data_IF_338008031964
#
_entry.id   IF_338008031964
#
_cell.length_a   1.000
_cell.length_b   1.000
_cell.length_c   1.000
_cell.angle_alpha   90.00
_cell.angle_beta   90.00
_cell.angle_gamma   90.00
#
_symmetry.space_group_name_H-M   'P 1'
#
loop_
_entity.id
_entity.type
_entity.pdbx_description
1 polymer ?
#
# COMPACT_ATOMS: atom_id res chain seq x y z
N UNK A 1 28.15 -7.45 45.89
CA UNK A 1 28.03 -8.56 45.37
C UNK A 1 28.03 -8.48 43.52
N UNK A 2 28.46 -8.94 42.45
CA UNK A 2 28.62 -8.18 41.73
C UNK A 2 27.32 -7.71 40.82
N UNK A 3 26.54 -6.97 40.18
CA UNK A 3 25.47 -7.07 39.78
C UNK A 3 24.87 -8.17 38.43
N UNK A 4 23.56 -8.78 38.14
CA UNK A 4 23.84 -9.95 37.73
C UNK A 4 23.21 -8.86 36.28
N UNK A 5 24.05 -9.30 34.83
CA UNK A 5 23.95 -8.86 33.87
C UNK A 5 23.29 -9.79 32.80
N UNK A 6 21.69 -8.82 32.38
CA UNK A 6 21.10 -10.29 31.43
C UNK A 6 20.80 -10.26 30.20
N UNK A 7 21.32 -10.92 29.17
CA UNK A 7 21.98 -10.93 27.91
C UNK A 7 20.32 -10.97 27.14
N UNK A 8 20.25 -9.81 25.94
CA UNK A 8 18.94 -9.88 25.45
C UNK A 8 19.08 -10.85 24.75
N UNK A 9 20.06 -11.82 23.57
CA UNK A 9 20.22 -12.35 23.11
C UNK A 9 20.12 -14.07 23.85
N UNK A 10 20.46 -14.36 24.87
CA UNK A 10 20.86 -15.48 25.61
C UNK A 10 19.33 -15.81 26.48
N UNK A 11 19.05 -14.90 27.08
CA UNK A 11 17.84 -14.73 28.14
C UNK A 11 18.33 -15.32 29.08
N UNK A 12 19.59 -14.84 29.49
CA UNK A 12 20.08 -15.58 30.75
C UNK A 12 21.09 -14.40 31.46
N UNK A 13 20.68 -14.79 32.82
CA UNK A 13 21.41 -13.77 33.75
C UNK A 13 22.91 -13.93 33.68
N UNK A 14 24.08 -13.20 33.63
CA UNK A 14 25.42 -13.75 33.58
C UNK A 14 25.89 -13.09 34.91
N UNK A 15 27.16 -13.31 35.45
CA UNK A 15 27.88 -12.79 36.83
C UNK A 15 28.98 -12.03 36.29
N UNK A 16 29.34 -10.58 36.35
CA UNK A 16 30.40 -10.12 35.99
C UNK A 16 31.22 -9.87 34.57
N UNK A 17 31.30 -9.53 33.73
CA UNK A 17 32.51 -9.96 32.72
C UNK A 17 31.92 -10.12 31.01
N UNK A 18 33.04 -9.83 30.12
CA UNK A 18 32.93 -10.07 28.94
C UNK A 18 32.90 -11.64 28.61
N UNK A 19 33.19 -12.56 29.38
CA UNK A 19 33.67 -13.88 29.18
C UNK A 19 32.46 -14.16 28.76
N UNK A 20 30.71 -14.27 28.80
CA UNK A 20 29.72 -15.13 28.05
C UNK A 20 29.46 -14.83 27.04
N UNK A 21 30.02 -13.76 26.26
CA UNK A 21 30.07 -13.54 24.93
C UNK A 21 30.61 -14.27 23.97
N UNK A 22 31.79 -14.47 24.46
CA UNK A 22 32.90 -15.48 23.76
C UNK A 22 32.26 -17.07 23.66
N UNK A 23 30.94 -16.85 24.58
CA UNK A 23 30.63 -18.38 24.20
C UNK A 23 29.79 -18.87 23.35
N UNK A 24 30.05 -20.77 22.63
CA UNK A 24 29.45 -21.25 21.58
C UNK A 24 28.06 -20.75 21.85
N UNK A 25 27.34 -21.13 22.91
CA UNK A 25 25.55 -20.30 23.61
C UNK A 25 25.48 -19.15 22.81
N UNK A 26 26.52 -18.47 23.36
CA UNK A 26 25.95 -16.62 23.11
C UNK A 26 25.81 -16.72 21.27
N UNK A 27 27.31 -17.32 20.93
CA UNK A 27 27.76 -17.01 19.56
C UNK A 27 26.86 -17.43 18.70
N UNK A 28 26.05 -18.65 18.72
CA UNK A 28 25.28 -19.26 17.63
C UNK A 28 23.71 -18.77 17.82
N UNK A 29 22.88 -18.03 18.98
CA UNK A 29 22.04 -17.95 19.25
C UNK A 29 22.46 -16.16 18.26
N UNK A 30 23.33 -15.67 18.45
CA UNK A 30 23.80 -14.07 17.75
C UNK A 30 23.57 -14.79 16.60
N UNK A 31 24.29 -15.53 15.82
CA UNK A 31 23.96 -16.17 14.22
C UNK A 31 22.95 -15.82 13.85
N UNK A 32 22.00 -16.82 14.83
CA UNK A 32 20.56 -17.40 14.21
C UNK A 32 19.65 -15.88 14.00
N UNK A 33 19.68 -15.28 15.11
CA UNK A 33 19.47 -14.21 14.93
C UNK A 33 19.42 -12.96 13.92
N UNK A 34 20.65 -12.42 13.76
CA UNK A 34 21.54 -12.22 12.46
C UNK A 34 21.16 -12.85 10.87
N UNK A 35 20.57 -14.34 10.86
CA UNK A 35 20.12 -14.80 9.86
C UNK A 35 19.17 -14.56 9.87
N UNK A 36 17.92 -14.38 10.96
CA UNK A 36 17.09 -13.96 10.41
C UNK A 36 15.86 -12.67 9.89
N UNK A 37 17.23 -11.99 10.27
CA UNK A 37 17.08 -10.12 9.63
C UNK A 37 17.81 -10.38 8.54
N UNK A 38 18.54 -11.02 8.33
CA UNK A 38 19.48 -10.70 7.19
C UNK A 38 18.85 -10.98 5.84
N UNK A 39 17.75 -11.82 5.93
CA UNK A 39 17.02 -11.90 4.40
C UNK A 39 16.28 -10.50 3.72
N UNK A 40 15.59 -10.11 5.21
CA UNK A 40 14.95 -8.47 5.04
C UNK A 40 15.69 -7.60 4.59
N UNK A 41 16.61 -7.65 5.39
CA UNK A 41 17.58 -6.43 4.63
C UNK A 41 18.12 -6.77 3.65
N UNK A 42 18.34 -8.12 2.55
CA UNK A 42 19.00 -8.39 1.40
C UNK A 42 18.03 -7.94 0.73
N UNK A 43 16.32 -8.25 0.87
CA UNK A 43 15.21 -8.06 0.02
C UNK A 43 15.19 -6.54 0.36
N UNK A 44 15.48 -5.48 0.88
CA UNK A 44 15.37 -4.29 0.99
C UNK A 44 16.32 -3.55 0.14
N UNK A 45 17.78 -4.36 0.34
CA UNK A 45 18.88 -3.61 -0.63
C UNK A 45 18.36 -4.15 -2.04
N UNK A 46 18.06 -5.04 -2.49
CA UNK A 46 17.37 -4.89 -4.07
C UNK A 46 16.68 -4.18 -4.40
N UNK A 47 15.54 -3.85 -3.38
CA UNK A 47 14.72 -2.44 -3.74
C UNK A 47 15.42 -1.28 -4.02
N UNK A 48 16.97 -0.97 -3.61
CA UNK A 48 17.48 0.02 -3.78
C UNK A 48 17.85 1.02 -5.55
N UNK A 49 17.95 -0.35 -6.15
CA UNK A 49 17.86 -0.08 -7.96
C UNK A 49 16.66 0.18 -8.43
N UNK A 50 15.59 -0.72 -8.12
CA UNK A 50 14.19 -0.53 -8.55
C UNK A 50 12.99 -0.43 -7.50
N UNK A 51 12.91 0.72 -7.06
CA UNK A 51 11.80 0.96 -6.56
C UNK A 51 10.39 0.55 -6.69
N UNK A 52 9.82 -0.36 -5.89
CA UNK A 52 8.44 -0.85 -6.00
C UNK A 52 7.31 0.23 -5.28
N UNK A 53 6.21 0.63 -6.01
CA UNK A 53 4.90 1.49 -5.41
C UNK A 53 3.73 0.86 -5.81
N UNK A 54 3.36 0.59 -4.75
CA UNK A 54 1.70 -0.07 -4.80
C UNK A 54 0.82 0.17 -4.29
N UNK A 55 -0.30 0.29 -4.53
CA UNK A 55 -1.97 1.21 -3.76
C UNK A 55 -1.50 0.30 -2.15
N UNK A 56 -2.12 0.73 -1.21
CA UNK A 56 -1.52 0.71 0.04
C UNK A 56 -2.50 -0.29 -0.28
N UNK A 57 -1.99 -1.71 1.01
CA UNK A 57 -3.18 -2.61 1.54
C UNK A 57 -2.77 -2.95 2.75
N UNK A 58 -3.42 -3.46 4.12
CA UNK A 58 -3.34 -3.50 5.56
C UNK A 58 -1.70 -4.53 5.48
N UNK A 59 -1.56 -5.01 4.37
CA UNK A 59 -0.45 -6.01 4.78
C UNK A 59 0.81 -4.95 4.77
N UNK A 60 0.69 -3.65 4.27
CA UNK A 60 2.21 -3.13 4.27
C UNK A 60 2.51 -2.32 5.63
N UNK A 61 1.64 -2.50 6.43
CA UNK A 61 2.26 -1.68 7.59
C UNK A 61 2.57 -2.83 8.85
N UNK A 62 3.10 -4.26 8.47
CA UNK A 62 4.35 -4.47 8.55
C UNK A 62 5.83 -3.92 9.11
N UNK A 63 5.97 -4.74 10.40
CA UNK A 63 6.86 -3.94 10.80
C UNK A 63 7.95 -5.13 11.09
N UNK A 64 9.37 -5.16 11.44
CA UNK A 64 10.57 -5.51 11.59
C UNK A 64 10.92 -5.36 12.79
N UNK A 65 11.73 -6.29 13.62
CA UNK A 65 12.55 -5.40 14.73
C UNK A 65 14.49 -5.59 14.38
N UNK A 66 14.60 -4.12 14.38
CA UNK A 66 16.09 -4.37 14.08
C UNK A 66 16.66 -4.83 15.56
N UNK A 67 17.72 -5.54 15.43
CA UNK A 67 18.66 -6.03 16.76
C UNK A 67 19.76 -5.35 17.09
N UNK A 68 19.81 -4.45 16.45
CA UNK A 68 21.26 -3.66 16.54
C UNK A 68 20.39 -2.30 17.44
N UNK A 69 19.28 -1.73 16.80
CA UNK A 69 18.85 -1.08 17.17
C UNK A 69 17.53 -1.19 18.45
N UNK A 70 17.39 -2.49 18.61
CA UNK A 70 16.80 -2.86 19.63
C UNK A 70 14.92 -2.13 19.60
N UNK A 71 14.17 -1.82 18.86
CA UNK A 71 13.82 -1.06 17.94
C UNK A 71 12.71 -1.83 17.13
N UNK A 72 11.39 -1.49 17.17
CA UNK A 72 10.83 -1.30 15.45
C UNK A 72 10.53 -1.15 14.93
N UNK A 73 10.67 -1.36 13.61
CA UNK A 73 10.69 -0.36 12.26
C UNK A 73 10.11 -0.78 11.49
N UNK A 74 9.30 -0.02 10.54
CA UNK A 74 8.21 -0.08 9.58
C UNK A 74 9.15 -0.79 8.11
N UNK A 75 8.67 -1.82 7.93
CA UNK A 75 8.70 -1.98 6.94
C UNK A 75 8.83 -1.72 5.45
N UNK A 76 7.91 -1.15 5.02
CA UNK A 76 7.48 -0.16 4.16
C UNK A 76 7.26 1.10 4.30
N UNK A 77 6.63 1.97 3.43
CA UNK A 77 6.66 3.44 3.43
C UNK A 77 5.25 3.96 2.69
N UNK A 78 4.41 3.82 3.64
CA UNK A 78 2.81 4.43 3.32
C UNK A 78 2.86 6.00 3.60
N UNK A 79 1.97 6.03 2.52
CA UNK A 79 1.05 7.84 2.70
C UNK A 79 0.22 7.60 1.55
N UNK A 80 -0.84 7.95 2.19
CA UNK A 80 -2.24 7.87 1.45
C UNK A 80 -2.46 6.55 1.37
N UNK A 81 -2.90 6.61 0.08
CA UNK A 81 -3.45 5.04 -0.92
C UNK A 81 -2.48 4.86 -1.22
N UNK A 82 -0.87 4.43 -1.12
CA UNK A 82 0.04 4.37 -1.80
C UNK A 82 0.92 3.73 -1.13
N UNK A 83 2.08 2.89 -1.13
CA UNK A 83 3.08 2.27 -0.05
C UNK A 83 4.66 1.91 -1.03
N UNK A 84 5.20 2.39 -0.52
CA UNK A 84 6.78 2.32 -0.91
C UNK A 84 6.91 1.15 -0.84
N UNK A 85 7.51 0.00 -1.06
CA UNK A 85 7.88 -1.30 -0.71
C UNK A 85 9.48 -1.16 -0.01
N UNK A 86 9.99 -1.95 0.86
CA UNK A 86 10.74 -1.67 1.71
C UNK A 86 11.34 -0.01 2.60
N UNK A 87 10.81 0.73 2.15
CA UNK A 87 11.28 1.94 2.16
C UNK A 87 11.67 2.71 3.65
N UNK A 88 10.77 2.15 4.79
CA UNK A 88 10.85 2.54 5.85
C UNK A 88 11.87 1.65 6.47
N UNK A 89 12.41 0.42 5.66
CA UNK A 89 13.54 -0.06 6.19
C UNK A 89 14.72 0.13 5.39
N UNK A 90 14.74 0.72 4.16
CA UNK A 90 15.92 1.43 3.80
C UNK A 90 16.29 2.85 4.44
N UNK A 91 15.20 3.32 4.81
CA UNK A 91 15.21 4.78 5.89
C UNK A 91 16.27 4.24 7.07
N UNK A 92 15.72 2.77 7.91
CA UNK A 92 16.31 3.10 8.96
C UNK A 92 17.44 2.74 8.86
N UNK A 93 18.29 1.63 7.89
CA UNK A 93 19.37 1.49 8.14
C UNK A 93 20.30 2.35 7.12
N UNK A 94 19.77 3.58 6.55
CA UNK A 94 21.05 4.43 6.47
C UNK A 94 20.83 5.62 7.12
N UNK A 95 19.79 5.13 8.12
CA UNK A 95 20.15 6.64 9.34
C UNK A 95 21.32 6.11 10.04
N UNK A 96 21.92 7.76 10.41
CA UNK A 96 23.53 7.31 11.05
C UNK A 96 22.98 7.03 12.72
N UNK A 97 21.87 7.21 13.02
CA UNK A 97 22.13 6.59 14.43
C UNK A 97 22.21 5.18 14.68
N UNK A 98 21.50 4.65 13.68
CA UNK A 98 21.50 2.88 13.58
C UNK A 98 23.24 2.45 12.93
N UNK A 99 23.69 3.24 12.39
CA UNK A 99 25.09 2.99 12.03
C UNK A 99 25.82 2.82 13.42
N UNK A 100 25.94 4.09 14.37
CA UNK A 100 26.20 3.84 15.64
C UNK A 100 25.65 2.86 16.20
N UNK A 101 24.62 2.55 16.36
CA UNK A 101 23.55 1.24 16.87
C UNK A 101 24.47 0.43 16.56
N UNK A 102 24.44 -0.11 15.39
CA UNK A 102 25.44 -1.16 14.72
C UNK A 102 26.54 -1.51 15.21
N UNK A 103 27.63 -0.34 15.04
CA UNK A 103 29.12 -0.43 15.73
C UNK A 103 28.75 -0.79 16.99
N UNK A 104 28.10 -0.25 17.96
CA UNK A 104 27.99 -0.76 19.12
C UNK A 104 27.13 -2.49 19.18
N UNK A 105 26.41 -2.27 18.81
CA UNK A 105 25.79 -3.68 19.00
C UNK A 105 27.14 -4.96 18.43
N UNK A 106 27.95 -4.38 17.53
CA UNK A 106 28.99 -5.69 17.12
C UNK A 106 30.26 -5.35 17.73
N UNK A 107 30.47 -4.80 18.60
CA UNK A 107 31.61 -4.77 19.19
C UNK A 107 31.04 -5.07 20.72
N UNK A 108 29.88 -5.07 21.30
CA UNK A 108 29.34 -5.42 22.42
C UNK A 108 28.99 -7.38 22.27
N UNK A 109 28.82 -7.70 21.26
CA UNK A 109 28.78 -8.89 20.89
C UNK A 109 29.43 -9.82 20.55
N UNK A 110 30.65 -8.84 19.98
CA UNK A 110 31.71 -9.67 18.94
C UNK A 110 31.15 -10.51 17.83
N UNK A 111 30.54 -9.96 17.41
CA UNK A 111 29.56 -10.70 15.91
C UNK A 111 30.56 -10.17 14.65
N UNK A 112 30.43 -11.12 14.11
CA UNK A 112 31.40 -11.95 12.76
C UNK A 112 31.47 -10.33 12.06
N UNK A 113 32.43 -9.65 11.96
CA UNK A 113 33.00 -8.38 11.31
C UNK A 113 32.43 -8.47 9.42
N UNK A 114 32.95 -9.86 8.80
CA UNK A 114 32.60 -9.59 7.42
C UNK A 114 31.05 -9.44 7.16
N UNK A 115 30.42 -10.04 8.44
CA UNK A 115 28.71 -9.67 8.07
C UNK A 115 28.00 -8.17 8.40
N UNK A 116 29.25 -7.10 8.74
CA UNK A 116 28.18 -5.74 9.33
C UNK A 116 28.06 -5.04 8.43
N UNK A 117 28.51 -4.95 7.30
CA UNK A 117 28.41 -4.21 6.01
C UNK A 117 27.49 -4.83 5.65
N UNK A 118 26.83 -6.33 5.34
CA UNK A 118 25.80 -6.21 5.31
C UNK A 118 24.39 -5.42 6.10
N UNK A 119 24.23 -5.33 6.96
CA UNK A 119 23.18 -4.73 7.55
C UNK A 119 23.58 -2.89 7.72
N UNK A 120 24.07 -2.58 7.26
CA UNK A 120 24.52 -0.92 6.48
C UNK A 120 23.93 -0.98 5.21
N UNK A 121 23.34 0.48 5.21
CA UNK A 121 23.00 1.32 4.19
C UNK A 121 23.95 2.36 4.08
N UNK A 122 24.55 2.13 2.60
CA UNK A 122 25.23 4.02 2.45
C UNK A 122 24.51 4.83 2.49
N UNK A 123 25.00 6.16 2.52
CA UNK A 123 23.91 7.31 1.58
C UNK A 123 23.98 7.32 0.63
N UNK A 124 25.46 6.84 -0.35
CA UNK A 124 25.41 6.45 -1.48
C UNK A 124 24.05 5.99 -2.16
N UNK A 125 24.04 4.78 -1.36
CA UNK A 125 22.93 3.92 -1.95
C UNK A 125 21.57 4.31 -1.45
N UNK A 126 21.35 4.90 -0.44
CA UNK A 126 19.50 5.44 -0.11
C UNK A 126 19.42 6.42 -0.80
N UNK A 127 20.31 7.82 -1.10
CA UNK A 127 20.65 8.30 -2.39
C UNK A 127 20.29 8.04 -3.90
N UNK A 128 20.62 6.84 -4.46
CA UNK A 128 20.07 6.01 -5.50
C UNK A 128 18.90 5.49 -5.27
N UNK A 129 18.44 5.07 -4.31
CA UNK A 129 17.02 4.75 -3.70
C UNK A 129 15.72 5.69 -4.09
N UNK A 130 16.05 7.22 -3.18
CA UNK A 130 15.30 8.24 -3.26
C UNK A 130 15.07 8.29 -5.01
N UNK A 131 15.93 8.80 -5.86
CA UNK A 131 15.98 8.64 -7.28
C UNK A 131 14.99 7.68 -7.98
N UNK A 132 15.66 6.26 -7.60
CA UNK A 132 14.20 5.05 -8.23
C UNK A 132 12.76 5.07 -7.72
N UNK A 133 13.16 5.79 -6.27
CA UNK A 133 11.68 5.88 -5.79
C UNK A 133 10.78 7.06 -6.14
N UNK A 134 11.15 8.09 -6.59
CA UNK A 134 10.57 9.33 -7.26
C UNK A 134 10.10 8.85 -8.70
N UNK A 135 10.49 8.28 -9.43
CA UNK A 135 10.56 8.11 -10.77
C UNK A 135 9.10 6.35 -10.59
N UNK A 136 9.29 5.88 -9.52
CA UNK A 136 8.65 5.10 -9.58
C UNK A 136 7.04 5.35 -9.05
N UNK A 137 7.26 6.72 -8.33
CA UNK A 137 5.96 6.97 -7.95
C UNK A 137 5.60 7.84 -8.87
N UNK A 138 6.08 8.51 -9.73
CA UNK A 138 5.54 9.58 -11.22
C UNK A 138 4.89 8.15 -12.29
N UNK A 139 5.87 7.12 -11.87
CA UNK A 139 4.86 6.25 -13.24
C UNK A 139 4.36 5.31 -12.81
N UNK A 140 3.52 5.44 -11.08
CA UNK A 140 2.99 4.87 -10.35
C UNK A 140 1.30 6.13 -11.02
N UNK A 141 1.94 7.30 -10.23
CA UNK A 141 0.75 8.60 -10.93
C UNK A 141 -0.28 8.33 -12.76
N UNK A 142 1.13 8.23 -13.43
CA UNK A 142 0.96 8.44 -14.61
C UNK A 142 0.00 6.84 -14.93
N UNK A 143 0.45 6.08 -14.13
CA UNK A 143 -0.80 4.50 -14.60
C UNK A 143 -1.99 4.41 -14.12
N UNK A 144 -2.32 5.46 -13.05
CA UNK A 144 -3.43 5.77 -12.19
C UNK A 144 -4.44 6.42 -13.16
N UNK A 145 -3.99 7.69 -13.66
CA UNK A 145 -3.99 8.93 -14.49
C UNK A 145 -4.69 8.09 -15.80
N UNK A 146 -3.82 6.97 -16.51
CA UNK A 146 -4.21 6.34 -17.78
C UNK A 146 -5.64 5.68 -17.56
N UNK A 147 -5.36 4.89 -16.09
CA UNK A 147 -6.69 4.37 -15.77
C UNK A 147 -7.92 4.80 -15.83
N UNK A 148 -8.04 6.04 -15.27
CA UNK A 148 -9.58 7.24 -15.05
C UNK A 148 -9.33 7.61 -16.18
N UNK A 149 -8.67 7.81 -17.28
CA UNK A 149 -9.10 8.47 -18.38
C UNK A 149 -9.74 7.20 -18.97
N UNK A 150 -9.16 5.45 -19.24
CA UNK A 150 -10.26 4.81 -19.78
C UNK A 150 -11.54 4.59 -19.16
N UNK A 151 -11.48 4.33 -17.69
CA UNK A 151 -12.83 3.97 -16.98
C UNK A 151 -13.83 5.52 -17.75
N UNK A 152 -13.30 6.47 -17.55
CA UNK A 152 -14.26 7.51 -17.98
C UNK A 152 -14.90 7.25 -19.92
N UNK A 153 -13.81 7.22 -20.37
CA UNK A 153 -13.82 6.79 -22.00
C UNK A 153 -15.11 5.66 -22.07
N UNK A 154 -14.67 4.71 -20.85
CA UNK A 154 -16.26 3.56 -21.01
C UNK A 154 -17.33 3.74 -20.33
N UNK A 155 -17.51 4.52 -19.72
CA UNK A 155 -18.81 5.36 -18.98
C UNK A 155 -19.65 6.16 -20.23
N UNK A 156 -18.71 7.29 -20.98
CA UNK A 156 -19.04 7.60 -22.18
C UNK A 156 -19.56 7.36 -23.01
N UNK A 157 -19.29 6.00 -23.60
CA UNK A 157 -19.68 4.76 -23.92
C UNK A 157 -20.93 3.99 -24.06
N UNK A 158 -21.10 3.75 -22.87
CA UNK A 158 -22.13 2.50 -22.37
C UNK A 158 -23.17 4.20 -21.97
N UNK A 159 -23.02 5.41 -21.56
CA UNK A 159 -24.01 6.28 -21.56
C UNK A 159 -24.55 6.55 -23.48
N UNK A 160 -23.71 6.60 -23.96
CA UNK A 160 -24.01 6.97 -25.59
C UNK A 160 -24.63 5.64 -26.31
N UNK A 161 -24.40 4.78 -26.27
CA UNK A 161 -25.62 3.86 -26.00
C UNK A 161 -26.78 3.45 -25.02
N UNK A 162 -26.69 3.64 -24.56
CA UNK A 162 -28.27 3.64 -23.56
C UNK A 162 -29.03 5.02 -24.12
N UNK A 163 -28.54 6.36 -24.35
CA UNK A 163 -29.55 7.20 -25.00
C UNK A 163 -29.79 6.72 -26.28
N UNK A 164 -28.63 6.24 -27.24
CA UNK A 164 -29.27 5.56 -28.66
C UNK A 164 -30.46 4.58 -28.19
N UNK A 165 -30.30 3.29 -27.32
CA UNK A 165 -32.00 2.60 -27.28
C UNK A 165 -32.78 3.48 -26.59
N UNK A 166 -33.02 3.95 -26.13
CA UNK A 166 -34.20 5.15 -25.31
C UNK A 166 -34.69 5.83 -26.60
N UNK A 167 -34.25 6.61 -27.04
CA UNK A 167 -34.04 7.12 -28.48
C UNK A 167 -34.88 6.14 -29.36
N UNK A 168 -34.49 5.18 -29.60
CA UNK A 168 -34.94 4.42 -30.21
C UNK A 168 -36.52 3.84 -30.26
N UNK A 169 -36.58 3.57 -28.75
CA UNK A 169 -37.31 3.29 -27.57
C UNK A 169 -38.64 4.12 -28.60
N UNK A 170 -38.41 5.72 -27.70
CA UNK A 170 -39.02 6.55 -28.03
C UNK A 170 -39.66 6.42 -29.31
N UNK A 171 -39.08 6.72 -30.24
CA UNK A 171 -39.12 6.65 -31.95
C UNK A 171 -40.48 5.26 -32.39
N UNK A 172 -40.52 4.29 -32.02
CA UNK A 172 -41.19 3.21 -32.00
C UNK A 172 -42.33 3.70 -31.85
N UNK A 173 -42.17 4.34 -30.02
CA UNK A 173 -43.85 4.57 -29.71
C UNK A 173 -44.40 5.20 -29.78
N UNK A 174 -43.37 6.48 -30.61
CA UNK A 174 -44.67 7.46 -31.54
C UNK A 174 -45.13 7.54 -32.63
N UNK A 175 -44.67 6.48 -33.63
CA UNK A 175 -44.81 6.00 -34.44
C UNK A 175 -46.26 5.03 -33.96
N UNK A 176 -45.97 3.99 -33.22
CA UNK A 176 -47.26 3.21 -32.76
C UNK A 176 -47.98 3.89 -32.30
N UNK A 177 -47.77 5.21 -31.87
CA UNK A 177 -49.15 6.35 -31.19
C UNK A 177 -50.18 7.01 -32.24
N UNK A 178 -49.16 6.91 -33.68
CA UNK A 178 -49.70 8.02 -34.47
C UNK A 178 -50.53 7.33 -34.86
N UNK A 179 -50.09 5.99 -35.64
CA UNK A 179 -50.79 4.80 -36.40
C UNK A 179 -51.86 4.28 -35.22
N UNK A 180 -52.11 4.35 -34.08
CA UNK A 180 -53.43 4.00 -33.43
C UNK A 180 -54.75 5.10 -33.31
N UNK A 181 -54.19 6.40 -33.88
CA UNK A 181 -55.02 7.73 -33.72
C UNK A 181 -55.68 7.84 -35.64
N UNK A 182 -55.21 6.76 -36.61
CA UNK A 182 -56.23 6.57 -37.78
C UNK A 182 -57.08 5.81 -37.94
N UNK A 183 -57.23 4.60 -36.63
CA UNK A 183 -58.03 3.92 -37.01
C UNK A 183 -59.51 3.82 -35.35
N UNK A 184 -60.65 4.18 -36.71
CA UNK A 184 -61.98 4.09 -35.56
C UNK A 184 -61.89 6.00 -35.10
N UNK A 185 -62.73 6.75 -36.26
CA UNK A 185 -63.91 7.81 -36.09
C UNK A 185 -65.27 6.43 -36.00
N UNK A 186 -65.82 6.33 -35.01
CA UNK A 186 -67.30 5.87 -34.95
C UNK A 186 -67.86 6.89 -33.66
N UNK A 187 -68.94 7.39 -33.58
CA UNK A 187 -69.48 8.66 -33.23
C UNK A 187 -69.69 7.85 -31.86
N UNK A 188 -69.86 8.25 -30.76
CA UNK A 188 -70.43 8.18 -29.30
C UNK A 188 -71.30 9.60 -29.28
N UNK A 189 -72.46 9.31 -29.23
CA UNK A 189 -73.12 10.09 -28.47
C UNK A 189 -73.57 10.22 -26.89
N UNK A 190 -73.62 11.33 -26.37
CA UNK A 190 -74.17 11.76 -25.37
C UNK A 190 -73.54 10.95 -24.14
N UNK A 191 -73.22 11.71 -22.83
CA UNK A 191 -73.67 12.35 -21.57
C UNK A 191 -73.17 12.94 -21.05
N UNK A 192 -73.88 13.77 -20.68
CA UNK A 192 -73.20 15.34 -19.15
C UNK A 192 -72.05 14.17 -18.32
N UNK A 193 -71.06 14.87 -17.58
CA UNK A 193 -70.53 14.63 -16.41
C UNK A 193 -69.22 15.29 -16.05
N UNK A 194 -69.45 16.44 -15.66
CA UNK A 194 -68.55 16.94 -14.50
C UNK A 194 -67.55 16.56 -13.75
N UNK A 195 -66.80 16.66 -13.25
CA UNK A 195 -65.52 17.12 -11.57
C UNK A 195 -64.27 17.35 -11.85
N UNK A 196 -63.66 17.77 -11.76
CA UNK A 196 -63.25 18.52 -11.01
C UNK A 196 -61.39 17.88 -10.53
N UNK A 197 -60.50 19.34 -10.69
CA UNK A 197 -59.38 18.16 -10.15
C UNK A 197 -58.52 17.88 -9.01
N UNK A 198 -57.67 16.94 -9.14
CA UNK A 198 -57.12 17.47 -7.66
C UNK A 198 -55.60 16.69 -8.08
N UNK A 199 -54.61 17.52 -8.01
CA UNK A 199 -53.20 18.00 -7.81
C UNK A 199 -52.11 16.81 -6.69
N UNK A 200 -51.22 15.91 -6.55
CA UNK A 200 -50.40 15.81 -5.84
C UNK A 200 -49.73 15.57 -6.48
N UNK A 201 -48.08 16.20 -7.14
CA UNK A 201 -47.20 16.24 -5.93
C UNK A 201 -47.17 15.49 -4.73
N UNK A 202 -45.85 14.44 -4.85
CA UNK A 202 -44.49 14.67 -3.98
C UNK A 202 -43.55 12.83 -4.14
N UNK A 203 -42.79 12.93 -4.59
CA UNK A 203 -41.22 13.05 -3.70
C UNK A 203 -40.22 13.14 -4.25
N UNK A 204 -39.06 13.40 -4.06
CA UNK A 204 -37.71 13.85 -4.19
C UNK A 204 -37.24 12.59 -2.53
N UNK A 205 -36.72 11.62 -3.02
CA UNK A 205 -35.61 11.37 -2.50
C UNK A 205 -34.54 10.98 -3.35
#
# INVERSE_FOLDING_TARGET
MAPALRCPLCRQSFFSGRGHVYSRKHQRQLRAALERLLPQVEAARKAIRTAQVERYCPEHDQCCWCLCCGCEVQKHLSHGNMTVLHGGLLEHLACPDHRKATNRFWWENKADVLLKEKFLVSQQDYTRFKKSMIKALDSYEEKEDEMIKKMAAEIREVERSRQEVVQSVLEVGFQRRLQSTSGSARPRRGLFGTLYLERNKQDSL
#
